data_IF_322174657366
#
_entry.id   IF_322174657366
#
_cell.length_a   1.000
_cell.length_b   1.000
_cell.length_c   1.000
_cell.angle_alpha   90.00
_cell.angle_beta   90.00
_cell.angle_gamma   90.00
#
_symmetry.space_group_name_H-M   'P 1'
#
loop_
_entity.id
_entity.type
_entity.pdbx_description
1 polymer ?
#
# COMPACT_ATOMS: atom_id res chain seq x y z
N UNK A 1 17.94 -3.29 -14.53
CA UNK A 1 16.13 -3.54 -14.51
C UNK A 1 16.36 -4.60 -15.12
N UNK A 2 15.48 -5.41 -14.41
CA UNK A 2 15.54 -6.97 -14.69
C UNK A 2 14.45 -7.38 -13.42
N UNK A 3 13.92 -6.32 -12.45
CA UNK A 3 12.63 -7.05 -11.47
C UNK A 3 11.37 -6.79 -12.15
N UNK A 4 10.27 -6.88 -11.63
CA UNK A 4 8.69 -6.68 -11.77
C UNK A 4 8.51 -5.14 -12.47
N UNK A 5 8.59 -4.07 -11.67
CA UNK A 5 8.47 -2.81 -12.03
C UNK A 5 10.13 -2.21 -13.26
N UNK A 6 9.86 -2.21 -14.85
CA UNK A 6 11.28 -2.41 -15.27
C UNK A 6 10.75 -1.08 -16.01
N UNK A 7 9.81 -0.33 -15.40
CA UNK A 7 9.26 1.25 -16.32
C UNK A 7 9.80 2.59 -15.55
N UNK A 8 9.54 3.42 -16.05
CA UNK A 8 10.62 4.80 -15.18
C UNK A 8 9.15 5.86 -15.16
N UNK A 9 8.53 6.58 -14.41
CA UNK A 9 7.33 7.18 -14.19
C UNK A 9 7.45 8.85 -14.55
N UNK A 10 8.69 8.90 -14.31
CA UNK A 10 9.45 10.32 -15.33
C UNK A 10 9.41 9.89 -16.53
N UNK A 11 9.45 9.08 -17.09
CA UNK A 11 9.67 8.87 -18.61
C UNK A 11 8.63 9.46 -19.44
N UNK A 12 8.72 10.45 -20.70
CA UNK A 12 7.59 10.94 -21.10
C UNK A 12 7.04 9.90 -22.05
N UNK A 13 8.13 9.29 -22.40
CA UNK A 13 7.01 8.10 -23.66
C UNK A 13 6.54 6.86 -23.08
N UNK A 14 6.67 6.71 -21.82
CA UNK A 14 5.81 5.57 -21.01
C UNK A 14 4.87 5.95 -20.91
N UNK A 15 4.79 7.61 -20.30
CA UNK A 15 3.65 8.39 -19.54
C UNK A 15 2.35 8.63 -21.09
N UNK A 16 3.21 9.46 -22.16
CA UNK A 16 2.55 9.02 -23.59
C UNK A 16 1.52 7.70 -23.65
N UNK A 17 2.22 6.48 -23.65
CA UNK A 17 1.46 5.03 -23.78
C UNK A 17 0.91 4.69 -22.89
N UNK A 18 1.01 4.89 -21.59
CA UNK A 18 -0.22 5.55 -20.28
C UNK A 18 -1.30 5.98 -20.90
N UNK A 19 -1.05 6.96 -21.25
CA UNK A 19 -2.14 7.86 -21.13
C UNK A 19 -3.37 7.39 -22.69
N UNK A 20 -2.33 7.11 -23.83
CA UNK A 20 -3.33 6.40 -24.92
C UNK A 20 -3.93 5.10 -24.67
N UNK A 21 -3.48 4.17 -24.13
CA UNK A 21 -3.97 2.68 -23.73
C UNK A 21 -5.01 3.14 -22.75
N UNK A 22 -5.22 4.08 -21.83
CA UNK A 22 -6.15 4.20 -21.15
C UNK A 22 -6.85 4.90 -21.58
N UNK A 23 -6.74 5.53 -22.56
CA UNK A 23 -8.14 6.30 -23.07
C UNK A 23 -8.83 5.84 -24.11
N UNK A 24 -8.02 4.88 -24.72
CA UNK A 24 -8.63 3.78 -25.25
C UNK A 24 -9.62 2.76 -24.73
N UNK A 25 -9.28 2.45 -24.14
CA UNK A 25 -10.03 1.63 -22.62
C UNK A 25 -11.27 2.18 -22.37
N UNK A 26 -11.26 3.59 -21.98
CA UNK A 26 -12.42 4.31 -21.53
C UNK A 26 -13.39 4.83 -21.88
N UNK A 27 -12.73 4.93 -24.08
CA UNK A 27 -13.72 5.18 -24.78
C UNK A 27 -14.48 4.03 -25.45
N UNK A 28 -13.92 2.88 -24.98
CA UNK A 28 -14.51 1.38 -24.73
C UNK A 28 -15.51 0.83 -24.32
N UNK A 29 -15.07 1.06 -23.14
CA UNK A 29 -15.85 0.40 -22.12
C UNK A 29 -16.58 1.44 -20.73
N UNK A 30 -16.26 2.55 -20.76
CA UNK A 30 -17.08 3.67 -19.87
C UNK A 30 -18.13 3.69 -19.83
N UNK A 31 -18.75 3.32 -20.83
CA UNK A 31 -20.49 3.01 -20.65
C UNK A 31 -21.12 1.50 -20.52
N UNK A 32 -20.18 0.68 -20.91
CA UNK A 32 -20.91 -0.46 -20.80
C UNK A 32 -21.53 -1.10 -19.13
N UNK A 33 -22.61 -1.20 -19.07
CA UNK A 33 -23.24 -1.26 -17.85
C UNK A 33 -22.64 -2.35 -17.12
N UNK A 34 -21.62 -2.94 -17.30
CA UNK A 34 -20.87 -4.48 -16.49
C UNK A 34 -19.49 -4.06 -16.02
N UNK A 35 -19.22 -2.69 -16.25
CA UNK A 35 -17.96 -1.84 -15.94
C UNK A 35 -18.65 -1.35 -14.88
N UNK A 36 -17.88 -1.51 -13.59
CA UNK A 36 -18.37 -1.45 -12.00
C UNK A 36 -17.25 0.08 -11.41
N UNK A 37 -16.17 -0.25 -12.42
CA UNK A 37 -14.31 0.54 -11.35
C UNK A 37 -13.76 0.44 -12.43
N UNK A 38 -12.28 1.12 -12.36
CA UNK A 38 -11.26 0.99 -12.37
C UNK A 38 -10.59 0.40 -11.83
N UNK A 39 -9.63 -0.06 -12.16
CA UNK A 39 -7.86 -0.88 -11.87
C UNK A 39 -7.25 -0.12 -12.11
N UNK A 40 -6.49 0.55 -11.84
CA UNK A 40 -5.17 1.38 -12.62
C UNK A 40 -3.96 0.84 -11.88
N UNK A 41 -3.16 0.73 -12.95
CA UNK A 41 -1.91 -0.08 -12.77
C UNK A 41 -1.99 -1.32 -11.60
N UNK A 42 -0.93 -1.63 -11.03
CA UNK A 42 -0.54 -2.71 -10.21
C UNK A 42 0.53 -2.44 -8.91
N UNK A 43 -0.08 -2.43 -7.76
CA UNK A 43 1.17 -2.57 -6.62
C UNK A 43 1.95 -1.53 -7.24
N UNK A 44 1.97 -0.15 -7.31
CA UNK A 44 3.07 0.89 -7.37
C UNK A 44 4.06 0.33 -6.96
N UNK A 45 5.44 0.30 -7.50
CA UNK A 45 6.54 0.24 -6.45
C UNK A 45 7.77 1.04 -7.14
N UNK A 46 8.84 0.26 -6.50
CA UNK A 46 10.47 0.39 -7.18
C UNK A 46 10.63 1.66 -7.23
N UNK A 47 12.24 2.04 -6.95
CA UNK A 47 12.30 3.53 -7.07
C UNK A 47 13.45 3.59 -8.73
N UNK A 48 13.46 4.48 -9.31
CA UNK A 48 14.07 4.61 -10.45
C UNK A 48 15.25 5.64 -10.09
N UNK A 49 16.35 5.70 -10.52
CA UNK A 49 17.56 6.87 -10.58
C UNK A 49 18.12 7.49 -11.60
N UNK A 50 16.81 6.76 -12.72
CA UNK A 50 17.85 7.56 -14.16
C UNK A 50 18.16 8.89 -14.36
N UNK A 51 18.31 9.57 -15.43
CA UNK A 51 18.61 10.99 -15.42
C UNK A 51 16.97 11.53 -15.40
N UNK A 52 16.31 10.91 -15.83
CA UNK A 52 15.10 11.23 -15.49
C UNK A 52 14.41 12.23 -14.27
N UNK A 53 14.60 11.02 -13.86
CA UNK A 53 14.18 10.96 -12.26
C UNK A 53 15.31 11.93 -11.10
N UNK A 54 16.38 12.13 -11.30
CA UNK A 54 17.41 12.69 -10.84
C UNK A 54 17.10 14.29 -11.42
N UNK A 55 16.45 14.81 -12.53
CA UNK A 55 16.23 16.17 -12.90
C UNK A 55 15.05 16.56 -12.27
N UNK A 56 13.86 15.09 -12.47
CA UNK A 56 12.31 15.55 -11.65
C UNK A 56 12.60 15.71 -10.43
N UNK A 57 13.65 15.51 -9.45
CA UNK A 57 13.91 15.42 -8.12
C UNK A 57 14.62 17.05 -7.62
N UNK A 58 15.46 17.01 -8.31
CA UNK A 58 16.47 18.80 -8.48
C UNK A 58 15.06 19.25 -8.46
N UNK A 59 14.45 19.83 -9.63
CA UNK A 59 12.72 20.72 -9.69
C UNK A 59 12.02 20.48 -8.67
N UNK A 60 11.41 19.26 -7.87
CA UNK A 60 10.85 19.40 -7.27
C UNK A 60 11.61 20.01 -5.68
N UNK A 61 12.93 19.80 -5.45
CA UNK A 61 13.30 20.35 -4.55
C UNK A 61 13.96 21.75 -4.56
N UNK A 62 13.93 22.07 -5.66
CA UNK A 62 14.00 23.44 -6.18
C UNK A 62 11.88 23.98 -5.89
N UNK A 63 11.23 23.40 -6.04
CA UNK A 63 9.77 23.66 -5.53
C UNK A 63 9.96 24.20 -4.06
N UNK A 64 9.94 23.03 -3.69
CA UNK A 64 10.03 23.30 -2.14
C UNK A 64 10.93 24.12 -1.61
N UNK A 65 12.02 24.03 -1.88
CA UNK A 65 12.83 25.21 -0.85
C UNK A 65 13.64 26.47 -1.72
N UNK A 66 13.53 26.54 -2.60
CA UNK A 66 13.44 28.07 -3.77
C UNK A 66 14.93 28.13 -3.81
N UNK A 67 15.85 28.23 -2.72
CA UNK A 67 16.92 28.47 -2.64
C UNK A 67 17.94 27.42 -2.21
N UNK A 68 18.91 27.16 -2.83
CA UNK A 68 20.37 26.25 -2.14
C UNK A 68 20.20 26.18 -0.73
N UNK A 69 20.56 27.38 -0.40
CA UNK A 69 20.77 28.44 1.11
C UNK A 69 19.49 27.48 1.72
N UNK A 70 18.01 27.63 1.74
CA UNK A 70 17.35 27.09 2.42
C UNK A 70 17.47 25.79 2.58
N UNK A 71 17.84 24.39 1.27
CA UNK A 71 17.70 23.34 1.39
C UNK A 71 19.09 23.20 2.01
N UNK A 72 20.05 23.36 2.08
CA UNK A 72 21.36 23.40 3.07
C UNK A 72 21.41 23.82 4.18
N UNK A 73 20.38 24.69 4.94
CA UNK A 73 19.81 24.65 6.49
C UNK A 73 19.29 23.81 7.14
N UNK A 74 17.79 23.37 5.76
CA UNK A 74 17.25 22.39 6.58
C UNK A 74 17.83 20.63 6.16
N UNK A 75 18.83 20.65 5.76
CA UNK A 75 19.53 19.52 5.31
C UNK A 75 20.70 19.32 6.62
N UNK A 76 20.99 20.32 7.23
CA UNK A 76 22.10 20.77 7.96
C UNK A 76 23.23 20.06 7.05
N UNK A 77 23.72 20.35 6.04
CA UNK A 77 24.39 20.05 4.89
C UNK A 77 26.02 20.54 5.26
N UNK A 78 26.18 21.59 5.90
CA UNK A 78 28.04 21.93 6.18
C UNK A 78 28.25 20.98 6.96
N UNK A 79 27.53 20.17 7.93
CA UNK A 79 28.52 18.88 8.64
C UNK A 79 29.09 17.91 7.51
N UNK A 80 30.12 18.00 7.83
CA UNK A 80 31.23 17.00 6.84
C UNK A 80 31.50 17.76 6.06
N UNK A 81 31.02 19.11 6.00
CA UNK A 81 31.23 19.91 4.33
C UNK A 81 30.27 19.48 3.09
N UNK A 82 29.41 19.08 3.21
CA UNK A 82 28.31 18.79 2.54
C UNK A 82 27.50 19.78 1.76
N UNK A 83 27.98 21.05 1.78
CA UNK A 83 27.05 21.85 1.16
C UNK A 83 27.18 22.01 -0.25
N UNK A 84 26.16 22.00 -0.79
CA UNK A 84 25.65 22.31 -2.70
C UNK A 84 25.77 23.92 -2.80
N UNK A 85 26.65 23.96 -3.75
CA UNK A 85 26.57 25.46 -3.86
C UNK A 85 26.14 25.40 -5.79
N UNK A 86 25.22 24.13 -6.06
CA UNK A 86 24.72 23.85 -7.67
C UNK A 86 23.71 22.74 -7.34
N UNK A 87 22.94 22.81 -7.90
CA UNK A 87 21.72 21.98 -7.70
C UNK A 87 22.26 20.86 -8.64
N UNK A 88 22.64 20.95 -9.51
CA UNK A 88 23.75 20.07 -10.19
C UNK A 88 23.88 18.61 -9.46
N UNK A 89 24.68 19.40 -8.37
CA UNK A 89 25.58 18.29 -7.56
C UNK A 89 24.35 17.35 -6.53
N UNK A 90 23.34 17.55 -6.33
CA UNK A 90 22.37 16.70 -5.56
C UNK A 90 22.16 15.62 -6.62
N UNK A 91 22.03 14.42 -6.09
CA UNK A 91 21.82 13.28 -6.66
C UNK A 91 20.78 13.00 -5.62
N UNK A 92 20.60 11.38 -5.97
CA UNK A 92 19.24 11.22 -5.39
C UNK A 92 20.25 9.85 -4.01
N UNK A 93 19.85 9.54 -2.96
CA UNK A 93 20.17 8.47 -2.51
C UNK A 93 20.74 6.98 -2.89
N UNK A 94 21.70 6.44 -3.00
CA UNK A 94 21.65 5.22 -3.78
C UNK A 94 23.21 4.68 -2.52
N UNK A 95 22.71 2.70 -3.02
CA UNK A 95 23.92 2.21 -1.70
C UNK A 95 25.15 2.67 -1.89
N UNK A 96 25.93 2.92 -2.91
CA UNK A 96 27.05 3.54 -3.11
C UNK A 96 27.59 4.92 -2.91
N UNK A 97 26.05 5.92 -2.62
CA UNK A 97 26.33 7.28 -2.96
C UNK A 97 26.29 7.87 -1.39
N UNK A 98 25.94 9.15 -0.89
CA UNK A 98 25.89 9.93 0.08
C UNK A 98 24.56 9.36 1.05
N UNK A 99 24.75 8.75 2.10
CA UNK A 99 23.02 7.98 2.82
C UNK A 99 23.53 8.98 4.21
N UNK A 100 24.14 9.88 4.66
CA UNK A 100 24.54 10.00 6.16
C UNK A 100 23.42 12.11 5.75
N UNK A 101 23.38 12.33 4.46
CA UNK A 101 22.48 13.57 4.48
C UNK A 101 20.79 13.01 4.85
N UNK A 102 20.37 12.95 5.63
CA UNK A 102 19.24 12.40 6.66
C UNK A 102 18.41 13.37 5.91
N UNK A 103 18.10 14.41 5.52
CA UNK A 103 17.31 15.47 4.63
C UNK A 103 17.09 14.85 3.21
N UNK A 104 17.72 14.83 3.04
CA UNK A 104 17.87 13.82 1.48
C UNK A 104 17.12 12.87 1.43
N UNK A 105 17.63 11.71 2.35
CA UNK A 105 17.11 10.47 2.44
C UNK A 105 15.66 10.66 2.17
N UNK A 106 15.00 11.58 3.48
CA UNK A 106 13.61 11.82 4.13
C UNK A 106 13.22 12.48 2.56
N UNK A 107 13.71 13.66 1.79
CA UNK A 107 13.00 13.97 0.75
C UNK A 107 12.89 13.49 -0.70
N UNK A 108 13.74 12.49 -1.07
CA UNK A 108 13.96 11.55 -2.10
C UNK A 108 12.27 10.31 -1.48
N UNK A 109 11.93 10.02 -0.27
CA UNK A 109 10.69 9.51 -0.23
C UNK A 109 9.88 10.46 -0.23
N UNK A 110 9.87 11.78 0.19
CA UNK A 110 9.06 12.38 0.07
C UNK A 110 8.69 12.29 -1.92
N UNK A 111 9.59 12.69 -2.41
CA UNK A 111 9.54 12.80 -3.97
C UNK A 111 9.30 11.70 -4.94
N UNK A 112 9.70 10.53 -4.31
CA UNK A 112 8.63 8.83 -4.71
C UNK A 112 7.66 9.35 -4.36
N UNK A 113 7.37 9.86 -3.12
CA UNK A 113 5.56 9.81 -2.79
C UNK A 113 4.65 10.73 -3.82
N UNK A 114 5.33 11.97 -3.66
CA UNK A 114 4.87 12.64 -4.98
C UNK A 114 5.00 12.40 -6.74
N UNK A 115 5.94 11.60 -6.53
CA UNK A 115 5.93 10.94 -8.07
C UNK A 115 5.08 10.00 -8.70
N UNK A 116 4.93 8.88 -7.44
CA UNK A 116 3.69 7.98 -7.37
C UNK A 116 2.54 8.50 -7.56
N UNK A 117 1.98 9.93 -6.64
CA UNK A 117 0.45 10.11 -6.83
C UNK A 117 0.81 11.33 -7.74
N UNK A 118 1.20 11.68 -8.39
CA UNK A 118 1.46 12.78 -10.13
C UNK A 118 1.35 11.23 -11.48
N UNK A 119 1.71 10.40 -11.32
CA UNK A 119 1.62 9.42 -11.80
C UNK A 119 0.27 8.44 -12.24
N UNK A 120 -0.08 8.28 -10.83
CA UNK A 120 -1.47 7.92 -10.18
C UNK A 120 -2.34 8.85 -10.68
N UNK A 121 -2.32 9.94 -11.10
CA UNK A 121 -3.25 11.08 -11.48
C UNK A 121 -3.29 10.92 -12.92
N UNK A 122 -2.49 11.06 -13.85
CA UNK A 122 -1.74 10.63 -15.21
C UNK A 122 -2.88 9.38 -14.91
N UNK A 123 -2.75 8.67 -15.04
CA UNK A 123 -3.42 7.67 -15.42
C UNK A 123 -4.92 7.74 -15.27
N UNK A 124 -5.36 8.64 -14.09
CA UNK A 124 -6.50 8.32 -13.63
C UNK A 124 -7.88 9.21 -14.59
N UNK A 125 -6.33 10.64 -15.13
CA UNK A 125 -7.51 11.42 -15.64
C UNK A 125 -7.67 11.15 -16.93
N UNK A 126 -7.92 10.40 -17.99
CA UNK A 126 -8.69 10.09 -19.60
C UNK A 126 -9.62 9.00 -19.07
N UNK A 127 -9.48 8.11 -17.92
CA UNK A 127 -10.64 7.21 -17.34
C UNK A 127 -11.76 8.72 -16.60
N UNK A 128 -11.49 9.37 -16.27
CA UNK A 128 -12.92 10.19 -15.70
C UNK A 128 -13.07 11.16 -16.16
N UNK A 129 -12.10 11.77 -17.74
CA UNK A 129 -12.76 12.39 -18.69
C UNK A 129 -13.73 11.82 -19.70
N UNK A 130 -13.98 10.45 -19.61
CA UNK A 130 -14.50 9.54 -20.35
C UNK A 130 -16.08 9.15 -19.85
N UNK A 131 -15.64 9.13 -18.21
CA UNK A 131 -16.99 8.68 -17.50
C UNK A 131 -16.69 9.40 -16.07
N UNK A 132 -16.95 10.62 -15.71
CA UNK A 132 -16.56 10.49 -13.95
C UNK A 132 -17.59 9.84 -12.84
N UNK A 133 -18.28 9.23 -13.18
CA UNK A 133 -18.91 8.56 -12.16
C UNK A 133 -18.28 6.95 -11.74
N UNK A 134 -17.53 6.58 -12.51
CA UNK A 134 -16.95 5.86 -12.39
C UNK A 134 -15.82 5.50 -11.15
N UNK A 135 -16.08 4.82 -10.57
CA UNK A 135 -14.67 5.68 -9.58
C UNK A 135 -13.36 4.32 -9.82
N UNK A 136 -12.70 4.85 -9.58
CA UNK A 136 -11.00 4.35 -9.73
C UNK A 136 -10.76 4.35 -8.22
N UNK A 137 -9.54 2.45 -8.09
CA UNK A 137 -8.56 2.17 -7.63
C UNK A 137 -7.37 2.12 -8.21
N UNK A 138 -6.52 1.79 -7.33
CA UNK A 138 -5.06 0.63 -7.46
C UNK A 138 -5.44 0.03 -6.22
N UNK A 139 -4.44 -1.58 -6.27
CA UNK A 139 -4.07 -2.22 -5.07
C UNK A 139 -2.96 -1.40 -4.55
N UNK A 140 -3.06 -1.31 -2.61
CA UNK A 140 -2.12 -1.47 -2.32
C UNK A 140 -1.47 -2.38 -1.55
N UNK A 141 -0.42 -2.52 -1.18
CA UNK A 141 0.87 -3.85 -0.80
C UNK A 141 0.33 -3.39 1.14
N UNK A 142 0.58 -4.36 1.74
CA UNK A 142 1.22 -4.44 2.93
C UNK A 142 2.19 -3.36 3.01
N UNK A 143 2.60 -3.31 4.09
CA UNK A 143 3.49 -1.98 4.59
C UNK A 143 4.75 -1.69 3.82
N UNK A 144 4.15 -1.24 2.68
CA UNK A 144 5.38 -1.09 1.28
C UNK A 144 6.44 0.57 2.06
N UNK A 145 7.22 0.33 1.97
CA UNK A 145 8.10 1.45 2.21
C UNK A 145 8.09 3.06 1.70
N UNK A 146 8.31 2.45 0.13
CA UNK A 146 8.79 3.39 -0.70
C UNK A 146 8.18 4.55 -0.78
N UNK A 147 6.61 4.36 -0.37
CA UNK A 147 5.94 5.83 -0.50
C UNK A 147 4.68 5.75 0.36
N UNK A 148 4.04 7.12 0.70
CA UNK A 148 3.14 7.59 1.52
C UNK A 148 1.69 7.22 0.91
N UNK A 149 1.13 5.95 1.52
CA UNK A 149 -0.21 5.74 1.40
C UNK A 149 -1.24 6.89 1.54
N UNK A 150 -1.06 7.58 2.56
CA UNK A 150 -2.21 9.06 3.18
C UNK A 150 -2.03 9.51 2.14
N UNK A 151 -1.13 9.76 1.08
CA UNK A 151 -1.19 11.25 0.12
C UNK A 151 -1.23 10.02 -0.92
N UNK A 152 -1.22 9.01 -1.78
CA UNK A 152 -2.16 8.37 -2.85
C UNK A 152 -3.29 8.25 -2.51
N UNK A 153 -3.77 7.92 -1.45
CA UNK A 153 -5.29 7.28 -1.30
C UNK A 153 -5.89 8.79 -1.76
N UNK A 154 -5.54 9.76 -2.11
CA UNK A 154 -6.20 11.25 -1.74
C UNK A 154 -6.71 11.42 -3.19
N UNK A 155 -5.78 10.73 -4.06
CA UNK A 155 -6.14 10.35 -5.67
C UNK A 155 -7.29 9.39 -6.11
N UNK A 156 -7.50 8.72 -5.28
CA UNK A 156 -8.53 7.19 -5.38
C UNK A 156 -10.04 7.51 -4.93
N UNK A 157 -10.51 6.83 -5.48
CA UNK A 157 -12.08 7.26 -5.19
C UNK A 157 -12.43 6.13 -3.98
N UNK A 158 -11.91 5.09 -4.05
CA UNK A 158 -11.29 3.89 -3.11
C UNK A 158 -10.65 3.17 -2.75
N UNK A 159 -9.97 2.63 -1.44
CA UNK A 159 -8.97 1.71 -1.35
C UNK A 159 -9.24 0.56 -1.64
N UNK A 160 -8.12 0.02 -2.20
CA UNK A 160 -7.88 -1.85 -2.36
C UNK A 160 -6.31 -1.96 -1.76
N UNK A 161 -6.78 -3.36 -1.32
CA UNK A 161 -5.35 -3.58 -0.83
C UNK A 161 -4.96 -5.47 -1.41
N UNK A 162 -3.81 -5.84 -1.34
CA UNK A 162 -3.56 -7.02 -1.58
C UNK A 162 -2.71 -7.49 -0.24
N UNK A 163 -3.57 -8.85 0.31
CA UNK A 163 -3.28 -9.36 1.69
C UNK A 163 -2.72 -10.67 1.51
N UNK A 164 -1.06 -11.50 1.93
CA UNK A 164 -1.19 -12.58 1.68
C UNK A 164 -0.28 -13.24 2.96
N UNK A 165 -0.76 -13.01 4.11
CA UNK A 165 -0.54 -13.30 5.56
C UNK A 165 0.04 -15.35 5.47
N UNK A 166 1.27 -15.13 6.42
CA UNK A 166 2.01 -15.98 6.27
C UNK A 166 1.85 -17.13 7.25
N UNK A 167 -0.17 -17.38 7.05
CA UNK A 167 -0.73 -18.92 8.35
C UNK A 167 0.08 -20.02 7.77
N UNK A 168 -0.01 -20.68 9.24
CA UNK A 168 1.08 -22.00 9.28
C UNK A 168 2.69 -21.59 8.98
N UNK A 169 3.54 -20.28 8.98
CA UNK A 169 4.59 -20.10 8.65
C UNK A 169 5.08 -20.00 10.22
N UNK A 170 4.52 -19.31 11.45
CA UNK A 170 4.77 -19.30 12.82
C UNK A 170 3.98 -19.80 13.64
N UNK A 171 4.25 -20.15 15.07
CA UNK A 171 3.86 -20.65 16.11
C UNK A 171 2.83 -19.84 16.64
N UNK A 172 2.74 -18.59 16.32
CA UNK A 172 1.38 -17.31 16.96
C UNK A 172 0.90 -17.29 15.50
N UNK A 173 -0.43 -17.66 15.41
CA UNK A 173 -1.16 -17.80 14.49
C UNK A 173 -2.23 -16.77 14.88
N UNK A 174 -2.30 -15.80 16.53
CA UNK A 174 -2.93 -15.00 17.00
C UNK A 174 -2.72 -13.57 16.44
N UNK A 175 -0.61 -13.62 16.83
CA UNK A 175 -0.24 -12.49 16.19
C UNK A 175 -0.53 -12.07 15.27
N UNK A 176 -0.39 -12.89 14.21
CA UNK A 176 -0.33 -12.77 12.96
C UNK A 176 -1.65 -12.21 12.41
N UNK A 177 -2.70 -12.98 13.15
CA UNK A 177 -4.00 -12.18 12.96
C UNK A 177 -4.41 -10.83 13.36
N UNK A 178 -3.61 -10.51 14.45
CA UNK A 178 -3.86 -8.95 15.24
C UNK A 178 -2.84 -8.38 14.35
N UNK A 179 -1.47 -8.46 13.36
CA UNK A 179 -0.74 -7.86 12.63
C UNK A 179 -1.71 -7.59 11.44
N UNK A 180 -2.11 -8.31 10.73
CA UNK A 180 -3.53 -8.33 9.97
C UNK A 180 -4.66 -7.62 9.71
N UNK A 181 -5.33 -8.11 11.02
CA UNK A 181 -6.34 -7.41 11.45
C UNK A 181 -5.73 -5.44 11.47
N UNK A 182 -4.75 -5.11 12.02
CA UNK A 182 -4.16 -3.77 11.93
C UNK A 182 -3.75 -3.12 10.28
N UNK A 183 -3.31 -3.48 9.60
CA UNK A 183 -3.47 -3.33 8.22
C UNK A 183 -4.84 -3.07 7.49
N UNK A 184 -5.79 -4.14 7.74
CA UNK A 184 -7.03 -3.96 7.21
C UNK A 184 -7.59 -2.45 7.92
N UNK A 185 -7.39 -2.48 9.84
CA UNK A 185 -7.91 -1.10 10.01
C UNK A 185 -7.38 -0.05 9.70
N UNK A 186 -6.12 0.45 9.12
CA UNK A 186 -5.46 1.12 8.27
C UNK A 186 -6.14 1.38 6.98
N UNK A 187 -6.34 0.54 5.88
CA UNK A 187 -6.99 0.47 4.85
C UNK A 187 -8.13 1.24 4.91
N UNK A 188 -8.64 0.82 6.01
CA UNK A 188 -10.24 1.18 6.34
C UNK A 188 -10.16 2.99 6.64
N UNK A 189 -9.26 2.89 7.21
CA UNK A 189 -8.87 4.67 7.83
C UNK A 189 -8.56 5.43 6.82
N UNK A 190 -7.53 5.27 5.71
CA UNK A 190 -7.11 5.63 4.53
C UNK A 190 -8.52 6.81 3.43
N UNK A 191 -9.58 6.54 4.22
CA UNK A 191 -10.13 7.09 3.44
C UNK A 191 -11.45 7.38 4.61
N UNK A 192 -10.95 8.03 5.95
CA UNK A 192 -11.96 8.00 6.82
C UNK A 192 -13.39 7.26 6.99
N UNK A 193 -12.47 6.02 7.19
CA UNK A 193 -13.87 5.02 8.07
C UNK A 193 -14.47 4.30 6.40
N UNK A 194 -14.45 5.00 4.83
CA UNK A 194 -15.00 4.09 3.97
C UNK A 194 -14.58 2.46 4.04
N UNK A 195 -15.33 1.45 3.76
CA UNK A 195 -15.11 -0.20 3.28
C UNK A 195 -14.45 0.30 1.84
N UNK A 196 -13.01 -0.89 2.25
CA UNK A 196 -12.03 -1.22 1.00
C UNK A 196 -12.04 -2.68 0.72
N UNK A 197 -11.99 -2.65 -0.21
CA UNK A 197 -11.80 -4.32 -1.12
C UNK A 197 -10.74 -4.55 -0.93
N UNK A 198 -10.33 -5.47 -0.48
CA UNK A 198 -9.64 -6.78 -0.59
C UNK A 198 -9.31 -7.38 -1.94
N UNK A 199 -8.40 -6.83 -2.85
CA UNK A 199 -8.41 -6.69 -4.53
C UNK A 199 -7.49 -8.49 -4.44
N UNK A 200 -6.57 -8.46 -3.33
CA UNK A 200 -5.77 -9.78 -3.83
C UNK A 200 -5.86 -10.77 -2.32
N UNK A 201 -5.91 -11.62 -2.46
CA UNK A 201 -4.89 -12.79 -1.44
C UNK A 201 -5.72 -14.40 -1.80
N UNK A 202 -4.56 -15.12 -1.46
CA UNK A 202 -4.50 -16.36 -1.76
C UNK A 202 -5.74 -17.50 -1.01
N UNK A 203 -6.65 -18.15 -2.35
CA UNK A 203 -7.45 -19.13 -1.53
C UNK A 203 -6.24 -20.44 -1.00
N UNK A 204 -5.31 -20.61 -1.28
CA UNK A 204 -4.39 -21.84 -1.18
C UNK A 204 -2.98 -21.41 -0.28
N UNK A 205 -2.04 -21.34 -1.34
CA UNK A 205 -0.68 -20.92 -0.66
C UNK A 205 0.08 -19.65 -1.95
N UNK A 206 0.74 -19.09 -1.33
CA UNK A 206 1.75 -18.50 -2.41
C UNK A 206 2.72 -18.72 -2.63
N UNK A 207 3.68 -18.72 -4.03
CA UNK A 207 4.66 -19.37 -4.20
C UNK A 207 6.29 -18.66 -3.93
N UNK A 208 5.79 -16.98 -3.87
CA UNK A 208 7.17 -16.18 -4.02
C UNK A 208 7.41 -16.00 -2.09
N UNK A 209 6.71 -17.11 -1.36
CA UNK A 209 6.88 -16.67 0.45
C UNK A 209 8.52 -17.63 0.43
N UNK A 210 9.02 -17.50 1.25
CA UNK A 210 10.40 -18.59 1.61
C UNK A 210 9.48 -19.64 2.17
N UNK A 211 8.86 -20.01 2.38
CA UNK A 211 8.04 -21.51 2.42
C UNK A 211 6.59 -20.86 2.19
N UNK A 212 6.31 -22.07 1.22
CA UNK A 212 4.78 -22.27 0.84
C UNK A 212 4.16 -23.22 1.12
N UNK A 213 3.33 -22.54 2.04
CA UNK A 213 2.38 -23.70 2.79
C UNK A 213 1.08 -23.43 2.47
N UNK A 214 0.26 -24.45 2.01
CA UNK A 214 -1.53 -24.11 1.80
C UNK A 214 -2.24 -24.00 3.29
N UNK A 215 -3.36 -23.36 3.13
CA UNK A 215 -3.68 -22.70 4.70
C UNK A 215 -4.43 -23.77 4.99
N UNK A 216 -4.46 -24.46 6.33
CA UNK A 216 -5.12 -25.54 7.18
C UNK A 216 -6.96 -25.14 6.84
N UNK A 217 -7.36 -26.28 6.39
CA UNK A 217 -8.90 -25.98 6.30
C UNK A 217 -9.83 -25.00 7.20
N UNK A 218 -11.12 -24.46 6.54
CA UNK A 218 -11.44 -23.08 7.31
C UNK A 218 -10.36 -22.25 7.30
N UNK A 219 -9.17 -21.76 7.02
CA UNK A 219 -8.18 -21.22 7.45
C UNK A 219 -8.54 -19.94 6.22
N UNK A 220 -9.33 -20.14 5.39
CA UNK A 220 -9.56 -19.60 4.01
C UNK A 220 -10.61 -18.27 4.37
N UNK A 221 -11.75 -19.18 5.13
CA UNK A 221 -12.98 -18.87 5.34
C UNK A 221 -12.75 -17.92 6.46
N UNK A 222 -11.89 -17.89 7.91
CA UNK A 222 -11.85 -17.48 9.03
C UNK A 222 -10.97 -16.03 8.54
N UNK A 223 -9.92 -16.09 7.44
CA UNK A 223 -8.85 -14.58 7.61
C UNK A 223 -9.92 -13.85 6.24
N UNK A 224 -10.60 -14.57 5.97
CA UNK A 224 -11.82 -13.72 4.54
C UNK A 224 -12.76 -12.90 5.59
N UNK A 225 -13.23 -13.59 6.59
CA UNK A 225 -14.33 -12.64 7.46
C UNK A 225 -13.47 -12.01 8.31
N UNK A 226 -12.33 -12.06 8.73
CA UNK A 226 -11.78 -11.06 9.18
C UNK A 226 -11.59 -10.02 8.55
N UNK A 227 -11.12 -10.06 7.08
CA UNK A 227 -11.22 -8.95 6.40
C UNK A 227 -12.60 -8.19 6.50
N UNK A 228 -13.34 -8.69 6.05
CA UNK A 228 -15.15 -8.31 6.20
C UNK A 228 -15.30 -7.65 7.54
N UNK A 229 -14.94 -8.31 8.65
CA UNK A 229 -15.28 -7.74 10.19
C UNK A 229 -14.50 -6.80 10.28
N UNK A 230 -13.39 -6.61 9.75
CA UNK A 230 -12.41 -4.92 9.63
C UNK A 230 -12.83 -3.95 8.51
N UNK A 231 -14.11 -4.23 7.93
CA UNK A 231 -14.35 -2.91 7.21
C UNK A 231 -14.63 -3.13 4.98
N UNK A 232 -13.93 -4.59 5.02
CA UNK A 232 -13.95 -4.97 3.70
C UNK A 232 -14.85 -5.20 3.03
N UNK A 233 -16.01 -4.45 1.78
CA UNK A 233 -17.08 -5.01 1.27
C UNK A 233 -16.49 -5.94 -0.10
N UNK A 234 -15.62 -6.25 -0.50
CA UNK A 234 -15.42 -7.64 -1.05
C UNK A 234 -13.83 -7.98 -0.84
N UNK A 235 -13.91 -9.49 -0.93
CA UNK A 235 -12.57 -10.29 -0.77
C UNK A 235 -12.53 -10.79 -2.20
N UNK A 236 -11.42 -10.77 -3.05
CA UNK A 236 -11.18 -11.49 -4.20
C UNK A 236 -9.78 -11.96 -4.23
N UNK A 237 -9.57 -13.03 -5.18
CA UNK A 237 -8.44 -13.72 -5.13
C UNK A 237 -7.85 -13.63 -6.43
N UNK A 238 -6.27 -13.70 -5.86
CA UNK A 238 -5.47 -14.02 -6.76
C UNK A 238 -5.02 -15.52 -7.13
N UNK A 239 -5.58 -16.42 -7.92
CA UNK A 239 -5.82 -16.33 -8.89
C UNK A 239 -7.60 -17.28 -9.39
N UNK A 240 -8.10 -17.14 -10.30
CA UNK A 240 -9.49 -17.72 -10.86
C UNK A 240 -8.63 -19.71 -11.30
N UNK A 241 -7.61 -19.23 -11.74
CA UNK A 241 -7.34 -20.34 -12.78
C UNK A 241 -5.62 -20.45 -12.39
N UNK A 242 -5.30 -21.51 -12.04
CA UNK A 242 -3.81 -21.60 -11.64
C UNK A 242 -2.66 -21.49 -13.35
N UNK A 243 -1.70 -20.75 -13.10
CA UNK A 243 -1.00 -20.51 -14.18
C UNK A 243 -0.02 -21.85 -14.45
N UNK A 244 0.15 -22.34 -16.06
CA UNK A 244 0.55 -23.40 -16.25
C UNK A 244 2.31 -23.32 -16.36
N UNK A 245 2.41 -21.78 -16.19
CA UNK A 245 3.96 -21.37 -16.22
C UNK A 245 4.58 -19.77 -15.80
N UNK A 246 5.61 -19.41 -15.82
CA UNK A 246 6.34 -18.74 -15.40
C UNK A 246 6.92 -18.63 -13.88
N UNK A 247 7.31 -17.47 -13.34
CA UNK A 247 7.23 -17.27 -11.65
C UNK A 247 6.01 -17.66 -11.05
N UNK A 248 5.05 -17.66 -11.32
CA UNK A 248 3.54 -17.79 -10.50
C UNK A 248 2.89 -18.79 -10.81
N UNK A 249 3.67 -19.97 -11.55
CA UNK A 249 2.94 -21.22 -11.92
C UNK A 249 2.48 -22.11 -10.52
N UNK A 250 3.26 -22.22 -9.57
CA UNK A 250 2.60 -22.41 -8.22
C UNK A 250 1.65 -21.45 -7.22
N UNK A 251 1.64 -20.29 -7.60
CA UNK A 251 0.51 -19.13 -6.89
C UNK A 251 -0.89 -20.14 -6.55
N UNK A 252 -1.28 -19.74 -5.58
CA UNK A 252 -2.78 -20.51 -5.66
C UNK A 252 -3.98 -19.93 -6.51
N UNK A 253 -5.04 -20.72 -5.90
CA UNK A 253 -5.85 -20.59 -7.43
C UNK A 253 -7.28 -21.13 -6.79
N UNK A 254 -8.44 -20.77 -7.06
CA UNK A 254 -9.72 -20.90 -6.70
C UNK A 254 -9.82 -22.67 -8.13
N UNK A 255 -9.20 -22.84 -9.00
CA UNK A 255 -9.14 -23.87 -10.39
C UNK A 255 -7.62 -24.45 -10.15
N UNK A 256 -6.98 -25.41 -9.12
CA UNK A 256 -5.63 -25.71 -9.68
C UNK A 256 -5.28 -26.39 -10.63
N UNK A 257 -4.46 -26.76 -11.10
CA UNK A 257 -3.74 -27.71 -12.06
C UNK A 257 -4.51 -28.76 -12.52
N UNK A 258 -5.31 -29.48 -11.41
CA UNK A 258 -6.23 -30.73 -11.61
C UNK A 258 -7.18 -29.66 -12.68
N UNK A 259 -7.96 -28.80 -12.84
CA UNK A 259 -8.43 -28.58 -13.95
C UNK A 259 -9.89 -28.07 -13.53
N UNK A 260 -10.37 -28.48 -12.23
CA UNK A 260 -11.51 -28.63 -11.95
C UNK A 260 -12.21 -27.52 -10.08
N UNK A 261 -13.32 -26.99 -10.56
CA UNK A 261 -13.37 -26.51 -8.76
C UNK A 261 -13.46 -27.54 -7.52
N UNK A 262 -13.80 -29.12 -8.01
CA UNK A 262 -14.01 -29.99 -6.92
C UNK A 262 -12.79 -30.38 -6.12
N UNK A 263 -12.53 -29.27 -5.31
CA UNK A 263 -11.37 -29.66 -4.39
C UNK A 263 -11.44 -28.83 -3.01
N UNK A 264 -11.12 -28.68 -1.82
CA UNK A 264 -10.76 -28.30 -0.80
C UNK A 264 -10.82 -26.57 -0.85
N UNK A 265 -10.18 -26.05 -1.73
CA UNK A 265 -10.07 -24.82 -2.12
C UNK A 265 -11.30 -24.44 -2.76
N UNK A 266 -11.87 -25.18 -3.63
CA UNK A 266 -12.88 -24.49 -4.39
C UNK A 266 -14.05 -24.49 -3.48
N UNK A 267 -14.32 -25.74 -2.46
CA UNK A 267 -15.64 -25.76 -2.03
C UNK A 267 -15.63 -25.00 -0.93
N UNK A 268 -14.31 -24.36 0.14
CA UNK A 268 -14.15 -23.00 0.67
C UNK A 268 -14.61 -22.17 0.59
N UNK A 269 -14.26 -21.58 -1.23
CA UNK A 269 -14.57 -20.32 -1.74
C UNK A 269 -15.94 -20.43 -1.71
N UNK A 270 -16.92 -21.50 -2.11
CA UNK A 270 -17.59 -21.67 -2.51
C UNK A 270 -18.62 -21.34 -1.39
N UNK A 271 -17.96 -22.14 -0.19
CA UNK A 271 -18.79 -21.73 1.16
C UNK A 271 -18.43 -20.61 1.79
N UNK A 272 -18.05 -19.62 1.79
CA UNK A 272 -17.31 -18.43 1.97
C UNK A 272 -18.55 -17.57 1.17
N UNK A 273 -18.81 -17.71 0.29
CA UNK A 273 -19.83 -17.22 -0.90
C UNK A 273 -20.70 -16.92 -0.47
N UNK A 274 -21.28 -18.35 0.03
CA UNK A 274 -22.99 -18.80 0.59
C UNK A 274 -22.85 -18.14 1.99
N UNK A 275 -21.90 -17.81 2.54
CA UNK A 275 -21.94 -17.02 4.10
C UNK A 275 -22.31 -15.44 3.84
N UNK A 276 -21.60 -15.09 2.94
CA UNK A 276 -21.44 -13.64 2.49
C UNK A 276 -23.18 -13.60 1.78
N UNK A 277 -23.25 -14.50 1.53
CA UNK A 277 -24.71 -14.49 0.39
C UNK A 277 -25.67 -13.74 1.52
N UNK A 278 -25.75 -14.40 3.32
CA UNK A 278 -26.51 -14.19 3.76
C UNK A 278 -25.92 -12.98 4.93
N UNK A 279 -25.60 -12.28 4.38
CA UNK A 279 -25.15 -10.93 5.20
C UNK A 279 -25.14 -9.65 4.72
N UNK A 280 -26.01 -9.47 4.06
CA UNK A 280 -26.17 -8.13 3.24
C UNK A 280 -26.07 -6.95 3.68
N UNK A 281 -26.02 -7.18 5.42
CA UNK A 281 -26.43 -5.97 6.03
C UNK A 281 -24.74 -5.13 6.49
N UNK A 282 -23.75 -6.20 5.81
CA UNK A 282 -22.45 -5.99 6.69
C UNK A 282 -21.72 -4.90 5.24
N UNK A 283 -22.74 -4.78 4.39
CA UNK A 283 -22.57 -4.26 2.85
C UNK A 283 -22.42 -2.67 3.13
N UNK A 284 -21.04 -2.06 2.83
CA UNK A 284 -21.25 -0.64 2.92
C UNK A 284 -21.52 -0.41 4.29
N UNK A 285 -21.45 -0.73 5.49
CA UNK A 285 -21.35 -0.54 7.00
C UNK A 285 -20.04 0.32 7.13
N UNK A 286 -19.82 0.93 7.98
CA UNK A 286 -19.33 1.61 8.54
C UNK A 286 -18.61 1.22 9.72
N UNK A 287 -17.59 1.13 10.20
CA UNK A 287 -17.17 1.29 11.47
C UNK A 287 -16.48 2.66 12.44
N UNK A 288 -17.30 2.51 13.51
CA UNK A 288 -17.22 3.93 14.24
C UNK A 288 -16.15 3.72 15.53
N UNK A 289 -14.92 3.65 14.84
CA UNK A 289 -13.76 3.95 16.12
C UNK A 289 -13.98 5.02 17.48
N UNK A 290 -13.81 4.58 18.50
CA UNK A 290 -13.41 5.76 19.47
C UNK A 290 -12.01 5.71 20.17
N UNK A 291 -11.16 5.02 19.67
CA UNK A 291 -9.46 4.85 19.73
C UNK A 291 -9.17 4.82 18.44
N UNK A 292 -8.09 5.61 18.04
CA UNK A 292 -6.99 6.10 16.83
C UNK A 292 -5.37 5.66 17.71
N UNK A 293 -4.72 4.69 16.26
CA UNK A 293 -3.51 4.68 16.86
C UNK A 293 -2.67 5.50 15.65
N UNK A 294 -1.89 6.30 16.34
CA UNK A 294 -0.76 7.13 14.84
C UNK A 294 0.14 6.39 14.51
N UNK A 295 0.23 6.08 13.03
CA UNK A 295 0.98 5.41 11.96
C UNK A 295 1.09 6.31 10.93
N UNK A 296 2.49 7.33 11.17
CA UNK A 296 2.88 8.08 10.63
C UNK A 296 4.06 7.61 9.57
N UNK A 297 3.86 7.72 8.31
CA UNK A 297 4.65 7.04 7.37
C UNK A 297 6.33 7.86 7.59
N UNK A 298 6.37 9.25 7.83
CA UNK A 298 7.46 10.37 7.45
C UNK A 298 8.23 10.17 8.95
N UNK A 299 7.66 9.55 10.22
CA UNK A 299 8.18 9.37 11.30
C UNK A 299 9.02 8.28 10.78
N UNK A 300 8.26 7.13 10.24
CA UNK A 300 9.10 5.61 10.47
C UNK A 300 10.22 6.00 9.22
N UNK A 301 10.59 7.04 8.34
CA UNK A 301 11.80 6.76 7.53
C UNK A 301 12.70 7.36 8.24
N UNK A 302 11.59 8.70 9.18
CA UNK A 302 12.87 9.65 9.76
C UNK A 302 13.48 8.78 11.01
N UNK A 303 13.02 7.66 11.76
CA UNK A 303 13.19 6.77 12.88
C UNK A 303 14.27 5.31 12.07
N UNK A 304 13.94 4.94 11.44
CA UNK A 304 14.89 4.34 10.63
C UNK A 304 16.73 4.96 10.06
N UNK A 305 15.89 6.18 9.64
CA UNK A 305 17.33 6.75 9.04
C UNK A 305 18.38 7.22 10.28
N UNK A 306 17.34 7.95 11.68
CA UNK A 306 18.38 8.31 12.72
C UNK A 306 19.09 7.18 13.37
N UNK A 307 20.24 7.84 13.21
CA UNK A 307 21.19 7.62 14.04
C UNK A 307 21.35 7.78 15.78
N UNK A 308 20.79 7.48 16.14
CA UNK A 308 21.04 7.50 18.45
C UNK A 308 19.25 7.12 18.66
N UNK A 309 19.30 6.93 19.77
CA UNK A 309 20.06 6.24 21.00
C UNK A 309 20.30 5.06 20.66
N UNK A 310 19.55 4.22 19.66
CA UNK A 310 19.66 3.39 19.06
C UNK A 310 19.66 2.94 17.48
N UNK A 311 20.84 2.71 17.07
CA UNK A 311 21.06 2.84 15.53
C UNK A 311 20.26 1.20 14.92
N UNK A 312 19.82 0.61 15.40
CA UNK A 312 19.26 -0.75 14.85
C UNK A 312 18.23 -0.75 15.46
N UNK A 313 17.20 -1.69 14.73
CA UNK A 313 15.48 -2.53 15.67
C UNK A 313 14.93 -1.08 16.34
N UNK A 314 14.77 -0.33 15.60
CA UNK A 314 13.68 0.42 16.58
C UNK A 314 12.47 0.31 16.44
N UNK A 315 12.04 -0.83 15.28
CA UNK A 315 10.81 -1.83 15.27
C UNK A 315 9.95 -0.95 15.14
N UNK A 316 9.61 -0.03 14.90
CA UNK A 316 8.33 1.36 14.85
C UNK A 316 7.10 0.55 14.70
N UNK A 317 7.01 -0.16 13.39
CA UNK A 317 5.41 -1.03 12.71
C UNK A 317 5.17 -2.13 13.92
N UNK A 318 6.41 -2.81 14.39
CA UNK A 318 6.29 -3.76 15.28
C UNK A 318 5.50 -3.16 16.50
N UNK A 319 6.12 -1.96 17.17
CA UNK A 319 5.89 -1.14 18.32
C UNK A 319 4.32 -0.45 18.00
N UNK A 320 3.78 -0.07 16.88
CA UNK A 320 2.20 -0.12 16.92
C UNK A 320 1.75 -0.89 16.89
N UNK A 321 2.02 -2.23 16.32
CA UNK A 321 0.94 -3.47 16.62
C UNK A 321 1.39 -3.44 18.11
N UNK A 322 2.15 -3.60 18.54
CA UNK A 322 2.04 -4.10 20.45
C UNK A 322 0.75 -3.40 21.34
N UNK A 323 0.95 -1.87 20.88
CA UNK A 323 0.10 -0.99 21.45
C UNK A 323 -1.30 -1.14 20.75
N UNK A 324 -1.55 -1.80 19.49
CA UNK A 324 -2.74 -2.10 18.67
C UNK A 324 -3.57 -3.85 19.53
N UNK A 325 -2.84 -3.97 19.90
CA UNK A 325 -3.13 -5.44 19.43
C UNK A 325 -3.84 -5.48 21.80
N UNK A 326 -3.88 -4.82 22.44
CA UNK A 326 -4.60 -5.00 23.43
C UNK A 326 -5.91 -4.81 23.18
N UNK A 327 -5.97 -3.44 22.44
CA UNK A 327 -7.78 -3.19 21.76
C UNK A 327 -8.11 -4.19 21.05
N UNK A 328 -7.63 -4.83 19.82
CA UNK A 328 -7.70 -6.04 19.42
C UNK A 328 -8.50 -7.23 19.65
N UNK A 329 -7.60 -7.68 20.98
CA UNK A 329 -7.87 -8.61 21.86
C UNK A 329 -9.30 -8.81 22.50
N UNK A 330 -9.49 -7.23 23.01
CA UNK A 330 -10.70 -7.13 23.38
C UNK A 330 -12.35 -6.37 22.16
N UNK A 331 -12.04 -6.81 21.34
CA UNK A 331 -12.93 -6.52 20.02
C UNK A 331 -13.39 -5.02 20.06
N UNK A 332 -12.24 -3.68 20.93
CA UNK A 332 -12.40 -2.66 20.43
C UNK A 332 -11.90 -1.99 19.19
N UNK A 333 -12.79 -1.35 18.60
CA UNK A 333 -12.66 -0.91 16.96
C UNK A 333 -11.34 0.58 17.67
N UNK A 334 -10.45 0.08 16.37
CA UNK A 334 -9.68 1.21 16.20
C UNK A 334 -9.30 1.51 15.10
N UNK A 335 -9.35 2.68 14.61
CA UNK A 335 -8.75 3.48 13.54
C UNK A 335 -7.27 3.52 13.42
N UNK A 336 -6.41 3.34 12.84
CA UNK A 336 -5.00 3.52 12.06
C UNK A 336 -4.96 4.76 11.37
N UNK A 337 -4.44 5.93 11.91
CA UNK A 337 -4.56 6.92 11.46
C UNK A 337 -2.86 7.52 10.94
N UNK A 338 -2.97 8.84 10.47
CA UNK A 338 -1.73 9.51 10.02
C UNK A 338 -1.60 10.87 11.10
N UNK A 339 -0.69 11.29 11.14
CA UNK A 339 -0.31 11.92 12.61
C UNK A 339 -1.59 13.61 12.29
N UNK A 340 -1.43 13.82 10.52
CA UNK A 340 -2.22 15.19 10.11
C UNK A 340 -3.81 15.16 10.49
N UNK A 341 -4.49 13.77 10.72
CA UNK A 341 -5.50 13.20 10.66
C UNK A 341 -6.24 14.48 11.81
N UNK A 342 -7.59 14.19 11.70
CA UNK A 342 -8.44 15.24 12.89
C UNK A 342 -8.81 14.61 13.76
N UNK A 343 -8.03 14.83 15.18
CA UNK A 343 -8.32 13.83 16.39
C UNK A 343 -9.93 14.10 17.51
N UNK A 344 -10.23 15.27 16.53
CA UNK A 344 -11.84 15.43 17.54
C UNK A 344 -12.85 14.59 17.83
N UNK A 345 -12.80 13.17 16.68
CA UNK A 345 -13.55 12.38 17.24
C UNK A 345 -13.79 10.98 18.21
N UNK A 346 -11.79 10.83 18.66
CA UNK A 346 -11.91 10.30 19.19
C UNK A 346 -11.50 10.16 20.51
N UNK A 347 -12.02 9.56 21.22
CA UNK A 347 -11.61 10.09 22.91
C UNK A 347 -10.20 8.93 23.41
N UNK A 348 -9.85 8.32 22.97
CA UNK A 348 -8.42 7.80 22.98
C UNK A 348 -7.33 7.99 21.60
N UNK A 349 -6.47 8.41 21.73
CA UNK A 349 -5.31 8.81 20.79
C UNK A 349 -4.13 7.83 21.26
N UNK A 350 -3.21 7.59 20.28
CA UNK A 350 -1.76 6.62 20.85
C UNK A 350 -1.05 7.07 19.73
N UNK A 351 -0.25 7.27 20.11
CA UNK A 351 1.07 8.16 19.58
C UNK A 351 2.62 7.18 20.01
N UNK A 352 2.42 5.98 19.19
CA UNK A 352 3.90 5.30 19.91
C UNK A 352 4.61 5.88 18.79
N UNK A 353 6.14 5.99 19.66
CA UNK A 353 7.69 6.34 18.76
C UNK A 353 7.36 7.62 17.84
N UNK A 354 5.89 8.56 18.12
CA UNK A 354 6.32 9.54 17.45
C UNK A 354 7.10 11.08 17.81
N UNK A 355 8.29 11.33 17.07
CA UNK A 355 9.30 11.72 17.33
C UNK A 355 9.29 13.03 16.77
N UNK A 356 8.69 13.16 15.36
CA UNK A 356 8.62 13.77 14.53
C UNK A 356 7.55 14.78 14.09
#
# INVERSE_FOLDING_TARGET
HGGRHNHCMSSPVYREKTLQINTLLAERYSSHPAVLGWHISNEYGGECHCDLCQNRFRDWLKARYQTLENLNQAWWSTFWSHTYTDWSQIESPAPQGETSIHGLNLDWHRFNTAQVTDFCRHEIAPLKAANASLPVTTNFMEYFYDYDYWQLAEALDFISWDSYPMWHRDKDETALACYTAMYHDMMRSLKGGQPFVLMESTPGATNWQPTSKLKKPGMHILSSLQAVAHGADSVQYFQWRKSRGSVEKFHGAVVDHVGHIDTRIGREVSKLGAILSKLPEVRGCRTEAKVAIIFDQQNRWALDDAQGPRNLGMEYEKTVNEHYRPFWEQGIAVDVIDADVDLTPYQLVIAPMLYM
#
